data_IF_486820525836
#
_entry.id   IF_486820525836
#
_cell.length_a   1.000
_cell.length_b   1.000
_cell.length_c   1.000
_cell.angle_alpha   90.00
_cell.angle_beta   90.00
_cell.angle_gamma   90.00
#
_symmetry.space_group_name_H-M   'P 1'
#
loop_
_entity.id
_entity.type
_entity.pdbx_description
1 polymer ?
#
# COMPACT_ATOMS: atom_id res chain seq x y z
N UNK A 1 -1.78 6.86 -11.43
CA UNK A 1 -1.24 7.33 -10.17
C UNK A 1 0.05 7.12 -9.82
N UNK A 2 0.94 7.03 -9.95
CA UNK A 2 2.33 7.41 -10.00
C UNK A 2 2.75 8.26 -10.83
N UNK A 3 3.35 8.79 -10.54
CA UNK A 3 3.70 10.36 -11.22
C UNK A 3 4.92 9.95 -12.23
N UNK A 4 5.64 9.11 -11.76
CA UNK A 4 6.90 8.20 -12.40
C UNK A 4 6.77 6.97 -13.77
N UNK A 5 5.70 6.51 -13.47
CA UNK A 5 5.55 5.71 -14.43
C UNK A 5 3.56 5.66 -14.89
N UNK A 6 3.47 7.38 -15.02
CA UNK A 6 2.51 7.76 -15.54
C UNK A 6 2.72 7.80 -17.54
N UNK A 7 2.04 7.60 -18.13
CA UNK A 7 2.64 7.57 -20.05
C UNK A 7 2.07 9.50 -20.06
N UNK A 8 1.63 10.47 -19.47
CA UNK A 8 1.49 11.72 -19.06
C UNK A 8 2.91 12.13 -18.51
N UNK A 9 3.46 11.50 -18.09
CA UNK A 9 4.74 11.88 -17.27
C UNK A 9 6.09 12.15 -18.19
N UNK A 10 6.86 13.55 -18.34
CA UNK A 10 7.64 13.73 -19.39
C UNK A 10 8.91 12.42 -19.05
N UNK A 11 9.51 12.75 -17.53
CA UNK A 11 10.56 11.86 -17.00
C UNK A 11 10.36 10.12 -17.28
N UNK A 12 9.25 9.64 -17.21
CA UNK A 12 8.96 8.56 -17.82
C UNK A 12 8.97 8.09 -19.47
N UNK A 13 8.22 9.20 -20.44
CA UNK A 13 8.63 9.09 -21.70
C UNK A 13 10.40 9.08 -21.74
N UNK A 14 10.55 10.05 -21.09
CA UNK A 14 12.49 10.08 -20.97
C UNK A 14 12.86 8.81 -21.42
N UNK A 15 12.33 7.79 -19.98
CA UNK A 15 13.06 6.50 -19.46
C UNK A 15 12.79 5.75 -20.63
N UNK A 16 11.48 5.73 -21.04
CA UNK A 16 11.00 4.68 -21.99
C UNK A 16 11.71 4.83 -23.33
N UNK A 17 12.43 6.27 -23.63
CA UNK A 17 13.27 6.56 -24.98
C UNK A 17 14.95 6.21 -24.62
N UNK A 18 15.01 6.15 -23.48
CA UNK A 18 16.32 5.70 -22.95
C UNK A 18 17.41 7.29 -22.92
N UNK A 19 16.38 8.29 -22.52
CA UNK A 19 17.40 9.55 -22.60
C UNK A 19 17.46 9.49 -20.63
N UNK A 20 16.75 9.58 -20.07
CA UNK A 20 17.14 8.73 -18.78
C UNK A 20 17.29 7.42 -18.14
N UNK A 21 18.28 7.53 -17.29
CA UNK A 21 18.67 6.12 -16.57
C UNK A 21 17.79 5.93 -15.25
N UNK A 22 17.33 4.53 -15.22
CA UNK A 22 16.40 4.43 -13.84
C UNK A 22 17.62 4.66 -12.75
N UNK A 23 17.60 5.24 -11.90
CA UNK A 23 18.68 5.10 -10.79
C UNK A 23 18.04 3.95 -9.31
N UNK A 24 18.90 3.26 -8.74
CA UNK A 24 18.63 2.58 -7.61
C UNK A 24 19.54 2.95 -6.55
N UNK A 25 19.58 2.91 -5.67
CA UNK A 25 20.57 3.36 -4.31
C UNK A 25 21.53 1.94 -4.36
N UNK A 26 22.99 2.65 -3.80
CA UNK A 26 23.88 1.24 -3.64
C UNK A 26 23.58 0.37 -2.69
N UNK A 27 23.86 -0.78 -2.68
CA UNK A 27 23.45 -1.45 -1.68
C UNK A 27 24.42 -0.93 -0.22
N UNK A 28 25.65 -0.82 -0.97
CA UNK A 28 26.75 -0.35 0.12
C UNK A 28 26.28 1.17 1.01
N UNK A 29 25.46 1.78 -0.22
CA UNK A 29 24.50 3.25 1.04
C UNK A 29 23.94 2.79 1.64
N UNK A 30 23.29 1.61 1.75
CA UNK A 30 22.12 1.17 2.47
C UNK A 30 22.70 0.81 3.91
N UNK A 31 23.53 -0.54 3.32
CA UNK A 31 24.29 -0.76 4.57
C UNK A 31 24.70 0.08 5.68
N UNK A 32 25.50 0.90 5.13
CA UNK A 32 25.91 2.09 5.93
C UNK A 32 24.83 3.65 6.49
N UNK A 33 24.04 3.30 5.46
CA UNK A 33 22.71 3.92 6.65
C UNK A 33 21.97 3.12 7.70
N UNK A 34 21.71 2.16 7.57
CA UNK A 34 21.15 1.22 8.32
C UNK A 34 22.23 1.04 9.28
N UNK A 35 23.26 0.66 9.38
CA UNK A 35 24.75 0.36 10.48
C UNK A 35 24.86 1.77 11.71
N UNK A 36 25.30 2.55 10.77
CA UNK A 36 25.41 4.35 11.12
C UNK A 36 23.98 4.42 11.90
N UNK A 37 23.04 4.81 11.24
CA UNK A 37 21.73 5.01 11.96
C UNK A 37 21.42 4.29 13.17
N UNK A 38 21.23 2.81 13.11
CA UNK A 38 21.20 1.87 13.85
C UNK A 38 22.06 2.36 15.50
N UNK A 39 22.79 3.21 15.48
CA UNK A 39 23.94 3.61 16.56
C UNK A 39 22.75 4.83 17.55
N UNK A 40 22.35 5.70 16.45
CA UNK A 40 20.98 6.98 16.90
C UNK A 40 19.97 5.98 17.77
N UNK A 41 19.37 5.02 17.50
CA UNK A 41 18.30 4.58 17.97
C UNK A 41 17.21 4.35 16.81
N UNK A 42 17.85 4.15 15.12
CA UNK A 42 16.76 3.66 14.50
C UNK A 42 15.93 2.58 14.44
N UNK A 43 14.62 2.85 14.57
CA UNK A 43 13.68 1.64 14.95
C UNK A 43 13.03 1.50 13.74
N UNK A 44 12.42 1.64 12.57
CA UNK A 44 12.32 1.11 11.16
C UNK A 44 12.71 2.17 9.68
N UNK A 45 13.04 1.04 9.17
CA UNK A 45 13.04 1.58 7.32
C UNK A 45 11.88 1.29 6.48
N UNK A 46 11.65 2.19 5.81
CA UNK A 46 10.59 2.55 4.69
C UNK A 46 11.21 2.68 3.81
N UNK A 47 11.73 0.90 2.75
CA UNK A 47 12.14 1.01 1.34
C UNK A 47 10.85 0.85 0.70
N UNK A 48 10.47 2.78 0.81
CA UNK A 48 9.24 2.35 -0.13
C UNK A 48 9.92 3.85 -1.64
N UNK A 49 9.56 3.26 -2.68
CA UNK A 49 9.89 4.15 -4.07
C UNK A 49 9.11 3.96 -4.87
N UNK A 50 9.40 4.79 -6.24
CA UNK A 50 8.97 4.52 -7.37
C UNK A 50 9.06 3.17 -7.88
N UNK A 51 8.39 1.99 -7.94
CA UNK A 51 8.17 1.00 -8.15
C UNK A 51 7.83 -0.26 -6.69
N UNK A 52 8.50 -1.73 -7.36
CA UNK A 52 8.21 -2.21 -6.48
C UNK A 52 9.30 -2.93 -5.58
N UNK A 53 9.53 -2.43 -4.38
CA UNK A 53 10.80 -3.10 -4.06
C UNK A 53 11.38 -4.78 -3.77
N UNK A 54 10.30 -5.33 -4.00
CA UNK A 54 10.70 -6.48 -4.02
C UNK A 54 11.29 -7.24 -5.40
N UNK A 55 11.38 -6.57 -6.16
CA UNK A 55 12.26 -6.75 -7.40
C UNK A 55 13.94 -6.11 -7.12
N UNK A 56 14.24 -5.68 -6.22
CA UNK A 56 15.39 -5.20 -5.59
C UNK A 56 15.94 -6.28 -5.66
N UNK A 57 17.41 -6.20 -6.20
CA UNK A 57 18.21 -7.50 -6.03
C UNK A 57 18.80 -7.51 -4.88
N UNK A 58 18.65 -7.17 -3.99
CA UNK A 58 19.49 -6.54 -2.45
C UNK A 58 18.38 -6.82 -1.56
N UNK A 59 16.92 -6.91 -1.64
CA UNK A 59 16.10 -7.10 -0.86
C UNK A 59 15.87 -7.77 -0.09
N UNK A 60 16.65 -8.86 -0.34
CA UNK A 60 17.12 -10.01 0.98
C UNK A 60 18.09 -9.93 1.74
N UNK A 61 19.09 -8.79 1.35
CA UNK A 61 20.24 -8.35 2.76
C UNK A 61 19.69 -7.14 3.01
N UNK A 62 18.64 -6.07 2.85
CA UNK A 62 18.05 -5.37 3.51
C UNK A 62 17.26 -5.93 4.88
N UNK A 63 16.38 -7.06 5.13
CA UNK A 63 16.15 -7.77 5.31
C UNK A 63 17.07 -8.55 6.76
N UNK A 64 18.13 -9.05 5.83
CA UNK A 64 18.85 -9.43 6.91
C UNK A 64 19.95 -8.60 7.95
N UNK A 65 19.88 -7.21 7.65
CA UNK A 65 20.10 -6.20 8.42
C UNK A 65 19.09 -5.68 9.18
N UNK A 66 18.19 -5.88 9.12
CA UNK A 66 16.88 -5.52 9.64
C UNK A 66 17.06 -6.41 10.78
N UNK A 67 17.31 -7.47 10.94
CA UNK A 67 17.61 -8.52 11.69
C UNK A 67 18.83 -8.36 12.57
N UNK A 68 19.95 -8.37 11.72
CA UNK A 68 20.75 -8.02 12.79
C UNK A 68 21.12 -6.77 13.73
N UNK A 69 20.28 -5.60 13.59
CA UNK A 69 20.29 -4.13 13.54
C UNK A 69 18.93 -3.82 14.87
N UNK A 70 18.18 -5.07 14.68
CA UNK A 70 16.67 -4.74 15.40
C UNK A 70 15.70 -3.88 14.94
N UNK A 71 15.97 -3.55 13.92
CA UNK A 71 14.86 -2.56 12.69
C UNK A 71 14.05 -3.19 12.50
N UNK A 72 13.04 -2.13 12.45
CA UNK A 72 11.61 -2.78 11.70
C UNK A 72 11.65 -2.83 10.31
N UNK A 73 10.85 -3.69 9.29
CA UNK A 73 11.01 -3.39 7.97
C UNK A 73 9.22 -2.76 7.91
N UNK A 74 8.83 -1.52 7.10
CA UNK A 74 7.99 -1.19 7.09
C UNK A 74 7.94 -1.23 5.50
N UNK A 75 6.71 -2.24 4.64
CA UNK A 75 7.04 -2.75 3.41
C UNK A 75 5.78 -2.10 2.72
N UNK A 76 5.91 -1.28 1.38
CA UNK A 76 4.73 -0.99 0.34
C UNK A 76 5.00 -1.79 -1.05
N UNK A 77 4.57 -2.91 -1.15
CA UNK A 77 4.58 -3.67 -2.43
C UNK A 77 3.30 -4.04 -3.29
N UNK A 78 3.40 -4.18 -4.39
CA UNK A 78 2.19 -4.29 -5.30
C UNK A 78 1.12 -5.80 -4.98
N UNK A 79 1.93 -6.63 -3.97
CA UNK A 79 0.98 -7.57 -3.78
C UNK A 79 1.60 -9.22 -4.94
N UNK A 80 2.69 -8.44 -5.46
CA UNK A 80 3.00 -10.04 -6.61
C UNK A 80 3.98 -10.50 -6.18
N UNK A 81 4.60 -10.21 -4.95
CA UNK A 81 5.74 -10.80 -4.74
C UNK A 81 6.95 -11.49 -5.64
N UNK A 82 7.50 -10.66 -6.33
CA UNK A 82 8.06 -11.46 -7.52
C UNK A 82 9.66 -11.93 -6.93
N UNK A 83 9.72 -13.10 -7.86
CA UNK A 83 11.26 -13.92 -7.81
C UNK A 83 11.06 -14.99 -6.53
N UNK A 84 10.57 -14.67 -5.60
CA UNK A 84 11.00 -15.44 -4.45
C UNK A 84 9.01 -16.08 -4.59
N UNK A 85 8.33 -15.50 -4.49
CA UNK A 85 6.98 -16.06 -4.00
C UNK A 85 6.52 -15.07 -2.75
N UNK A 86 5.14 -15.30 -2.88
CA UNK A 86 4.85 -14.79 -1.17
C UNK A 86 5.19 -15.60 -0.19
N UNK A 87 5.01 -17.20 -0.22
CA UNK A 87 5.31 -18.29 0.92
C UNK A 87 6.98 -17.30 1.70
N UNK A 88 7.98 -17.51 0.09
CA UNK A 88 9.72 -17.19 0.97
C UNK A 88 9.31 -16.13 1.36
N UNK A 89 8.90 -15.03 0.76
CA UNK A 89 8.73 -13.42 1.01
C UNK A 89 8.06 -13.47 2.26
N UNK A 90 7.11 -13.88 2.87
CA UNK A 90 6.56 -14.14 4.55
C UNK A 90 7.74 -14.37 5.25
N UNK A 91 7.84 -15.57 5.15
CA UNK A 91 8.96 -15.90 5.78
C UNK A 91 9.76 -15.26 6.13
N UNK A 92 11.24 -14.54 5.73
CA UNK A 92 11.39 -13.23 4.91
C UNK A 92 11.21 -11.72 6.05
N UNK A 93 9.75 -11.86 5.86
CA UNK A 93 9.56 -10.18 6.21
C UNK A 93 8.70 -10.41 7.71
N UNK A 94 7.95 -10.99 7.86
CA UNK A 94 7.01 -11.30 8.59
C UNK A 94 8.04 -10.95 10.10
N UNK A 95 9.05 -11.82 10.44
CA UNK A 95 9.68 -11.91 11.84
C UNK A 95 10.12 -10.58 12.10
N UNK A 96 10.65 -9.27 11.06
CA UNK A 96 10.93 -7.98 11.46
C UNK A 96 9.89 -7.04 10.60
N UNK A 97 8.43 -7.51 10.06
CA UNK A 97 8.01 -6.49 9.58
C UNK A 97 6.75 -5.82 11.00
N UNK A 98 7.20 -4.73 10.71
CA UNK A 98 5.80 -3.59 11.33
C UNK A 98 4.54 -3.65 10.64
N UNK A 99 4.94 -3.86 9.33
CA UNK A 99 3.38 -3.45 8.15
C UNK A 99 4.17 -3.16 7.07
N UNK A 100 3.20 -4.73 6.51
CA UNK A 100 3.46 -4.72 5.30
C UNK A 100 1.76 -3.89 4.63
N UNK A 101 2.18 -3.14 3.90
CA UNK A 101 0.92 -2.89 2.49
C UNK A 101 1.08 -3.45 1.14
N UNK A 102 -0.39 -3.74 1.11
CA UNK A 102 -0.62 -4.53 -0.07
C UNK A 102 -1.26 -3.32 -1.16
N UNK A 103 -0.47 -2.76 -2.08
CA UNK A 103 -1.53 -1.68 -3.16
C UNK A 103 -3.03 -2.56 -3.57
N UNK A 104 -4.22 -1.79 -3.46
CA UNK A 104 -5.21 -2.71 -3.69
C UNK A 104 -5.82 -1.74 -4.06
N UNK A 105 -7.15 -1.61 -5.19
CA UNK A 105 -7.76 -0.76 -5.65
C UNK A 105 -9.21 -1.04 -6.24
N UNK A 106 -9.20 -2.31 -5.74
CA UNK A 106 -10.96 -2.90 -5.84
C UNK A 106 -10.85 -4.55 -5.78
N UNK A 107 -12.43 -4.58 -5.26
CA UNK A 107 -12.64 -5.65 -4.47
C UNK A 107 -12.88 -6.74 -5.87
N UNK A 108 -12.39 -6.79 -7.02
CA UNK A 108 -12.50 -7.88 -8.38
C UNK A 108 -11.62 -7.68 -9.12
N UNK A 109 -11.51 -8.45 -9.98
CA UNK A 109 -10.04 -8.05 -10.96
C UNK A 109 -10.84 -7.13 -12.11
N UNK A 110 -11.91 -6.73 -12.51
CA UNK A 110 -12.32 -5.80 -13.36
C UNK A 110 -12.19 -4.12 -12.63
N UNK A 111 -12.50 -4.29 -11.53
CA UNK A 111 -12.33 -2.83 -10.61
C UNK A 111 -10.75 -2.58 -10.37
N UNK A 112 -10.04 -3.62 -9.97
CA UNK A 112 -8.61 -3.79 -9.58
C UNK A 112 -7.62 -3.35 -10.71
N UNK A 113 -8.48 -3.59 -12.27
CA UNK A 113 -7.65 -3.17 -13.22
C UNK A 113 -7.62 -1.95 -13.81
N UNK A 114 -8.59 -1.36 -13.32
CA UNK A 114 -9.24 0.24 -14.07
C UNK A 114 -8.01 1.00 -13.38
N UNK A 115 -7.29 0.59 -12.43
CA UNK A 115 -6.09 1.40 -11.67
C UNK A 115 -4.91 0.77 -11.32
N UNK A 116 -4.79 -0.44 -11.57
CA UNK A 116 -3.36 -1.37 -11.32
C UNK A 116 -3.15 -2.15 -12.83
N UNK A 117 -2.37 -1.85 -14.02
CA UNK A 117 -2.53 -2.07 -15.02
C UNK A 117 -1.43 -3.84 -14.83
N UNK A 118 -2.17 -4.34 -15.63
CA UNK A 118 -1.50 -5.73 -15.43
C UNK A 118 -1.79 -6.59 -14.36
N UNK A 119 -2.35 -6.77 -13.24
CA UNK A 119 -2.81 -7.28 -12.29
C UNK A 119 -3.60 -8.42 -12.33
N UNK A 120 -3.07 -9.49 -12.07
CA UNK A 120 -4.13 -10.58 -11.59
C UNK A 120 -4.64 -10.44 -9.97
N UNK A 121 -5.87 -10.41 -9.95
CA UNK A 121 -6.38 -10.47 -8.79
C UNK A 121 -6.52 -11.64 -8.15
N UNK A 122 -7.09 -12.86 -8.65
CA UNK A 122 -6.74 -13.74 -7.99
C UNK A 122 -5.46 -14.24 -7.58
N UNK A 123 -4.48 -14.02 -8.30
CA UNK A 123 -3.39 -14.41 -7.62
C UNK A 123 -2.60 -13.63 -6.60
N UNK A 124 -3.33 -12.28 -6.78
CA UNK A 124 -2.85 -11.61 -5.48
C UNK A 124 -3.81 -11.89 -4.43
N UNK A 125 -5.15 -12.32 -4.69
CA UNK A 125 -5.70 -12.59 -3.33
C UNK A 125 -5.11 -14.13 -2.73
N UNK A 126 -4.52 -14.90 -3.31
CA UNK A 126 -3.82 -16.32 -3.07
C UNK A 126 -2.28 -16.14 -2.33
N UNK A 127 -1.40 -14.70 -2.73
CA UNK A 127 -0.66 -13.95 -2.04
C UNK A 127 -0.83 -13.56 -0.56
N UNK A 128 -2.40 -12.60 -0.75
CA UNK A 128 -2.81 -12.39 0.47
C UNK A 128 -2.50 -13.41 1.52
N UNK A 129 -3.77 -14.21 1.47
CA UNK A 129 -4.43 -15.04 2.13
C UNK A 129 -2.90 -16.40 2.58
N UNK A 130 -1.74 -16.52 1.90
CA UNK A 130 -0.41 -17.18 1.78
C UNK A 130 0.26 -16.19 2.96
N UNK A 131 0.06 -14.60 2.65
CA UNK A 131 0.88 -13.89 3.77
C UNK A 131 0.32 -13.86 5.17
N UNK A 132 -1.02 -13.86 4.85
CA UNK A 132 -1.70 -13.34 6.30
C UNK A 132 -1.52 -15.00 7.15
N UNK A 133 -1.60 -16.22 6.15
CA UNK A 133 -1.64 -17.48 7.10
C UNK A 133 -0.28 -17.63 7.91
N UNK A 134 0.76 -17.42 7.14
CA UNK A 134 2.54 -16.96 8.07
C UNK A 134 2.21 -16.26 9.25
N UNK A 135 1.90 -14.92 8.93
CA UNK A 135 1.73 -14.09 9.72
C UNK A 135 1.44 -14.51 10.72
N UNK A 136 0.23 -15.29 10.99
CA UNK A 136 -0.60 -15.56 12.10
C UNK A 136 -0.34 -16.62 12.88
N UNK A 137 0.25 -17.64 11.85
CA UNK A 137 1.29 -19.14 12.05
C UNK A 137 2.35 -18.43 13.17
N UNK A 138 3.00 -17.52 12.67
CA UNK A 138 4.23 -16.71 13.24
C UNK A 138 4.27 -16.05 14.57
N UNK A 139 2.86 -15.40 14.65
CA UNK A 139 2.55 -14.69 15.58
C UNK A 139 2.05 -15.68 16.80
N UNK A 140 1.05 -16.86 16.37
CA UNK A 140 0.99 -17.72 17.31
C UNK A 140 2.13 -18.45 17.95
N UNK A 141 2.73 -18.90 17.09
CA UNK A 141 4.29 -19.07 17.96
C UNK A 141 4.64 -18.42 19.11
N UNK A 142 4.11 -17.07 19.42
CA UNK A 142 4.89 -15.92 20.21
C UNK A 142 5.88 -15.34 19.25
N UNK A 143 5.97 -15.12 18.13
CA UNK A 143 7.03 -14.27 17.27
C UNK A 143 6.23 -12.80 16.97
N UNK A 144 6.94 -12.37 16.31
CA UNK A 144 6.85 -10.98 16.08
C UNK A 144 5.19 -10.59 15.01
N UNK A 145 4.08 -9.83 15.74
CA UNK A 145 3.23 -9.70 14.68
C UNK A 145 3.28 -8.83 13.87
N UNK A 146 3.48 -8.91 12.42
CA UNK A 146 2.89 -7.88 11.08
C UNK A 146 1.79 -7.67 10.56
N UNK A 147 2.05 -6.49 11.52
CA UNK A 147 0.20 -5.84 10.53
C UNK A 147 0.58 -5.78 8.95
N UNK A 148 -0.84 -6.37 8.64
CA UNK A 148 -0.66 -6.33 7.01
C UNK A 148 -2.06 -4.94 6.96
N UNK A 149 -1.79 -3.88 5.87
CA UNK A 149 -2.92 -3.05 5.21
C UNK A 149 -3.01 -3.66 3.65
N UNK A 150 -4.31 -3.04 3.04
CA UNK A 150 -4.66 -2.51 2.22
C UNK A 150 -4.58 -1.23 1.49
N UNK A 151 -3.23 -0.73 1.42
CA UNK A 151 -3.47 0.63 0.94
C UNK A 151 -4.13 0.66 -0.72
N UNK A 152 -4.83 2.09 -0.81
CA UNK A 152 -5.06 2.63 -1.78
C UNK A 152 -5.55 3.75 -2.01
N UNK A 153 -5.63 3.91 -3.57
CA UNK A 153 -5.50 5.52 -4.10
C UNK A 153 -7.46 5.72 -4.06
N UNK A 154 -7.88 6.77 -3.56
CA UNK A 154 -9.62 7.27 -3.53
C UNK A 154 -9.25 8.49 -4.80
N UNK A 155 -9.74 7.25 -5.88
CA UNK A 155 -10.34 8.36 -6.96
C UNK A 155 -11.83 7.89 -7.28
N UNK A 156 -12.44 8.78 -8.39
CA UNK A 156 -13.96 8.33 -8.66
C UNK A 156 -14.36 7.45 -9.41
N UNK A 157 -13.37 6.85 -10.29
CA UNK A 157 -13.63 5.14 -10.73
C UNK A 157 -13.68 3.85 -9.68
N UNK A 158 -12.79 3.99 -8.64
CA UNK A 158 -13.15 3.30 -8.00
C UNK A 158 -13.77 3.67 -6.28
N UNK A 159 -14.66 4.18 -6.42
CA UNK A 159 -15.18 4.92 -5.22
C UNK A 159 -16.18 3.80 -4.76
N UNK A 160 -17.09 3.19 -5.70
CA UNK A 160 -17.85 2.55 -5.18
C UNK A 160 -17.23 1.17 -4.65
N UNK A 161 -16.37 0.43 -5.11
CA UNK A 161 -15.48 -0.44 -4.28
C UNK A 161 -14.55 -0.42 -3.18
N UNK A 162 -14.69 1.23 -2.21
CA UNK A 162 -14.31 1.40 -1.16
C UNK A 162 -15.06 0.37 0.16
N UNK A 163 -16.01 0.39 0.28
CA UNK A 163 -16.89 -0.19 0.81
C UNK A 163 -16.42 -2.09 1.02
N UNK A 164 -16.87 -2.79 -0.36
CA UNK A 164 -16.03 -4.18 -0.68
C UNK A 164 -15.06 -4.47 -0.16
N UNK A 165 -14.20 -3.52 -0.38
CA UNK A 165 -12.99 -3.44 -0.15
C UNK A 165 -12.57 -3.73 1.52
N UNK A 166 -13.10 -2.89 1.97
CA UNK A 166 -13.18 -3.18 3.39
C UNK A 166 -14.06 -4.77 3.77
N UNK A 167 -15.17 -5.03 3.60
CA UNK A 167 -15.70 -6.13 3.56
C UNK A 167 -14.38 -7.51 3.19
N UNK A 168 -13.92 -7.29 2.05
CA UNK A 168 -13.32 -8.37 1.71
C UNK A 168 -11.64 -8.20 2.89
N UNK A 169 -11.35 -7.44 3.27
CA UNK A 169 -10.22 -7.07 4.16
C UNK A 169 -10.57 -8.05 5.45
N UNK A 170 -12.06 -7.83 5.59
CA UNK A 170 -12.40 -7.89 7.17
C UNK A 170 -12.35 -9.57 7.03
N UNK A 171 -12.99 -10.37 6.13
CA UNK A 171 -13.14 -11.46 5.94
C UNK A 171 -11.79 -12.25 5.84
N UNK A 172 -10.75 -11.23 4.78
CA UNK A 172 -9.37 -11.73 4.79
C UNK A 172 -8.55 -12.17 6.15
N UNK A 173 -8.78 -11.53 7.19
CA UNK A 173 -7.94 -10.71 8.34
C UNK A 173 -6.94 -9.93 8.06
N UNK A 174 -7.15 -8.98 7.55
CA UNK A 174 -6.43 -7.57 6.99
C UNK A 174 -6.83 -6.80 8.44
N UNK A 175 -5.47 -6.37 8.44
CA UNK A 175 -5.71 -5.39 10.11
C UNK A 175 -6.29 -4.16 10.06
N UNK A 176 -5.83 -3.52 8.80
CA UNK A 176 -6.08 -2.28 8.24
C UNK A 176 -6.30 -1.91 6.74
N UNK A 177 -7.64 -0.99 6.51
CA UNK A 177 -7.71 -0.17 5.44
C UNK A 177 -7.27 0.90 5.60
N UNK A 178 -6.28 1.42 4.78
CA UNK A 178 -5.56 2.61 4.43
C UNK A 178 -5.90 3.23 3.05
N UNK A 179 -6.06 4.72 3.20
CA UNK A 179 -5.98 5.14 1.47
C UNK A 179 -5.32 6.59 1.36
N UNK A 180 -5.21 6.73 0.48
CA UNK A 180 -5.15 8.69 0.15
C UNK A 180 -5.84 9.08 -1.21
N UNK A 181 -6.57 10.07 -0.67
CA UNK A 181 -6.99 10.83 -1.87
C UNK A 181 -6.37 11.18 -2.99
N UNK A 182 -6.43 11.03 -4.18
CA UNK A 182 -5.95 10.99 -5.94
C UNK A 182 -5.12 12.34 -5.52
N UNK A 183 -3.87 12.52 -5.37
CA UNK A 183 -3.06 14.00 -5.83
C UNK A 183 -3.50 13.70 -7.25
N UNK A 184 -3.82 15.22 -7.85
CA UNK A 184 -3.75 14.93 -9.55
C UNK A 184 -2.90 15.48 -10.28
N UNK A 185 -1.40 14.79 -10.88
CA UNK A 185 -0.49 15.56 -10.93
C UNK A 185 -0.46 16.06 -12.30
N UNK A 186 -1.41 15.99 -13.52
CA UNK A 186 -2.11 15.84 -14.71
C UNK A 186 -3.51 16.10 -14.77
N UNK A 187 -3.65 16.75 -15.63
CA UNK A 187 -4.89 17.36 -16.25
C UNK A 187 -6.20 16.27 -16.59
N UNK A 188 -5.45 15.36 -17.37
CA UNK A 188 -6.17 14.10 -17.34
C UNK A 188 -6.98 13.55 -16.87
N UNK A 189 -6.52 13.26 -14.99
CA UNK A 189 -6.87 12.59 -14.19
C UNK A 189 -7.60 13.64 -13.14
N UNK A 190 -7.18 14.96 -13.15
CA UNK A 190 -8.06 16.06 -12.32
C UNK A 190 -9.73 15.62 -11.99
N UNK A 191 -10.75 15.04 -12.93
CA UNK A 191 -11.71 14.64 -12.78
C UNK A 191 -11.76 13.66 -11.56
N UNK A 192 -11.16 12.97 -11.11
CA UNK A 192 -10.86 11.52 -10.48
C UNK A 192 -10.44 12.01 -9.20
N UNK A 193 -10.38 13.00 -8.33
CA UNK A 193 -10.07 14.15 -7.24
C UNK A 193 -11.46 13.97 -6.54
N UNK A 194 -11.73 13.20 -5.50
CA UNK A 194 -12.73 13.56 -4.67
C UNK A 194 -13.19 14.90 -4.21
N UNK A 195 -12.24 15.34 -3.80
CA UNK A 195 -12.00 16.91 -3.45
C UNK A 195 -12.53 18.34 -4.41
N UNK A 196 -12.33 17.51 -5.98
CA UNK A 196 -12.63 18.73 -7.04
C UNK A 196 -13.90 19.41 -6.65
N UNK A 197 -14.53 18.48 -6.05
CA UNK A 197 -16.59 20.00 -5.63
C UNK A 197 -17.01 19.06 -4.82
N UNK A 198 -18.17 20.36 -4.14
CA UNK A 198 -19.15 19.45 -2.75
C UNK A 198 -19.53 18.31 -3.48
N UNK A 199 -20.29 17.97 -4.64
CA UNK A 199 -20.91 16.96 -5.24
C UNK A 199 -20.05 16.11 -5.17
N UNK A 200 -18.87 15.77 -5.13
CA UNK A 200 -17.80 14.84 -4.88
C UNK A 200 -17.50 14.32 -3.95
N UNK A 201 -17.13 15.26 -2.99
CA UNK A 201 -17.53 15.21 -1.12
C UNK A 201 -18.23 14.64 -1.20
N UNK A 202 -19.60 14.87 -1.06
CA UNK A 202 -20.57 14.37 -0.95
C UNK A 202 -20.70 13.40 -0.83
N UNK A 203 -20.52 12.59 -2.29
CA UNK A 203 -20.65 10.90 -2.16
C UNK A 203 -19.55 10.53 -1.97
N UNK A 204 -18.13 10.66 -1.87
CA UNK A 204 -16.92 10.49 -0.47
C UNK A 204 -17.83 10.50 0.85
N UNK A 205 -18.39 11.13 1.31
CA UNK A 205 -18.97 11.12 2.73
C UNK A 205 -19.67 10.01 3.04
N UNK A 206 -20.69 10.09 1.78
CA UNK A 206 -21.66 8.47 1.65
C UNK A 206 -21.34 7.69 2.08
N UNK A 207 -19.66 7.51 1.48
CA UNK A 207 -18.91 5.85 0.95
C UNK A 207 -18.16 5.61 2.72
N UNK A 208 -17.43 7.18 2.83
CA UNK A 208 -16.94 6.81 3.81
C UNK A 208 -17.74 6.46 5.58
N UNK A 209 -19.10 7.11 5.35
CA UNK A 209 -19.89 6.36 6.34
C UNK A 209 -20.03 5.11 5.95
N UNK A 210 -20.50 4.96 4.89
CA UNK A 210 -20.86 3.02 4.85
C UNK A 210 -19.55 1.97 5.02
N UNK A 211 -18.12 2.74 4.84
CA UNK A 211 -16.78 2.01 5.12
C UNK A 211 -17.42 1.70 6.80
N UNK A 212 -17.31 2.95 7.58
CA UNK A 212 -17.23 2.90 8.98
C UNK A 212 -18.35 1.93 9.48
N UNK A 213 -19.41 2.18 9.03
CA UNK A 213 -20.70 1.00 9.84
C UNK A 213 -20.61 -0.45 9.64
N UNK A 214 -19.61 -0.76 8.05
CA UNK A 214 -19.28 -2.21 7.69
C UNK A 214 -18.01 -2.26 9.08
N UNK A 215 -17.23 -1.63 9.64
CA UNK A 215 -16.11 -1.61 10.17
C UNK A 215 -16.59 -1.89 11.90
N UNK A 216 -17.53 -1.17 12.47
CA UNK A 216 -17.73 -1.68 13.63
C UNK A 216 -18.94 -2.53 13.73
N UNK A 217 -20.11 -2.93 12.86
CA UNK A 217 -20.85 -3.49 12.62
C UNK A 217 -19.89 -5.71 12.61
N UNK A 218 -18.81 -5.39 11.87
CA UNK A 218 -17.63 -6.68 11.91
C UNK A 218 -16.34 -6.83 12.40
N UNK A 219 -16.25 -7.94 12.93
CA UNK A 219 -15.27 -8.16 13.62
C UNK A 219 -14.45 -9.47 12.56
N UNK A 220 -12.91 -9.11 12.41
CA UNK A 220 -11.85 -9.78 11.65
C UNK A 220 -11.74 -11.11 12.39
N UNK A 221 -11.48 -12.24 11.79
CA UNK A 221 -11.26 -13.72 12.25
C UNK A 221 -10.91 -14.00 13.48
N UNK A 222 -9.55 -12.82 14.15
CA UNK A 222 -9.10 -12.96 15.03
C UNK A 222 -10.25 -12.62 16.61
N UNK A 223 -10.90 -11.58 16.13
CA UNK A 223 -11.71 -11.15 17.09
C UNK A 223 -11.76 -9.09 17.31
N UNK A 224 -10.46 -8.81 16.72
CA UNK A 224 -10.29 -7.45 16.57
C UNK A 224 -11.18 -6.79 15.39
N UNK A 225 -11.23 -4.96 15.56
CA UNK A 225 -11.57 -4.72 14.74
C UNK A 225 -10.90 -4.28 13.46
N UNK A 226 -11.20 -3.51 12.12
CA UNK A 226 -10.36 -3.67 11.26
C UNK A 226 -10.20 -2.10 11.38
N UNK A 227 -8.56 -1.57 11.18
CA UNK A 227 -8.26 -0.05 11.23
C UNK A 227 -8.83 0.54 10.00
N UNK A 228 -9.60 1.39 10.10
CA UNK A 228 -9.84 2.04 8.72
C UNK A 228 -8.91 3.80 8.94
N UNK A 229 -8.02 3.73 8.08
CA UNK A 229 -6.97 5.07 8.06
C UNK A 229 -7.15 5.85 6.83
N UNK A 230 -7.40 7.38 7.00
CA UNK A 230 -8.04 8.09 6.27
C UNK A 230 -9.53 8.08 5.17
N UNK A 231 -9.99 7.31 6.27
CA UNK A 231 -11.55 7.10 6.02
C UNK A 231 -12.29 7.92 6.66
N UNK A 232 -12.70 9.04 6.60
CA UNK A 232 -13.49 9.94 7.47
C UNK A 232 -14.29 10.63 6.51
N UNK A 233 -15.13 11.46 6.94
CA UNK A 233 -16.06 12.67 5.89
C UNK A 233 -15.00 13.85 5.97
N UNK A 234 -15.02 14.51 4.38
CA UNK A 234 -14.37 15.87 4.52
C UNK A 234 -15.20 16.84 4.29
N UNK A 235 -14.57 17.46 5.45
CA UNK A 235 -15.45 18.96 5.19
C UNK A 235 -16.10 19.82 3.65
N UNK A 236 -17.59 20.11 3.81
CA UNK A 236 -17.64 21.19 2.21
C UNK A 236 -16.96 22.33 2.69
N UNK A 237 -16.87 22.75 3.68
CA UNK A 237 -16.87 24.30 3.86
C UNK A 237 -15.82 24.85 3.40
N UNK A 238 -14.27 24.24 2.96
CA UNK A 238 -13.36 24.93 2.62
C UNK A 238 -12.12 24.46 1.33
N UNK A 239 -13.42 23.76 -0.03
CA UNK A 239 -13.17 23.62 -0.79
C UNK A 239 -12.44 24.83 -2.45
N UNK A 240 -12.79 25.81 -1.85
CA UNK A 240 -12.03 27.11 -3.02
C UNK A 240 -10.78 27.40 -2.89
N UNK A 241 -9.74 26.74 -2.03
CA UNK A 241 -8.14 26.70 -2.17
C UNK A 241 -7.26 26.13 -2.13
N UNK A 242 -7.59 24.59 -2.61
CA UNK A 242 -6.74 23.83 -2.03
C UNK A 242 -5.95 23.37 -3.42
N UNK A 243 -6.13 23.83 -4.46
CA UNK A 243 -4.30 23.82 -5.05
C UNK A 243 -4.25 25.27 -5.88
N UNK A 244 -2.90 25.70 -5.16
CA UNK A 244 -1.96 26.70 -5.29
C UNK A 244 -1.35 26.46 -6.44
N UNK A 245 -1.79 27.33 -7.74
CA UNK A 245 -1.17 27.25 -9.15
C UNK A 245 0.00 26.47 -9.12
#
# INVERSE_FOLDING_TARGET
MCEEHSPYSPSHQSRVKGELPYRRMDISTIERVISECSQFGLKEIIPSTMGEPLIFKHMPRIIELCHEYDVKLNLTTNGTFPRLGAERWAKLIVPIGSDVKLSWNGANQIAQSLVMINNDFEKNMDNLRTFIRIRDEHADLGGNYCSVTLQMTFMEMNLQQIPRVVELAIREGVDRVKGHHLWAHFDEIKDQDMRRSNAAISRWNQIARECIDIADNNLLPNGKRIILANIYELNTEHHGELHPD
#
